data_IF_727644188526
#
_entry.id   IF_727644188526
#
_cell.length_a   1.000
_cell.length_b   1.000
_cell.length_c   1.000
_cell.angle_alpha   90.00
_cell.angle_beta   90.00
_cell.angle_gamma   90.00
#
_symmetry.space_group_name_H-M   'P 1'
#
loop_
_entity.id
_entity.type
_entity.pdbx_description
1 polymer ?
#
# COMPACT_ATOMS: atom_id res chain seq x y z
N UNK A 1 5.38 -5.05 4.85
CA UNK A 1 4.40 -4.09 4.54
C UNK A 1 3.80 -3.72 6.09
N UNK A 2 4.03 -2.10 6.12
CA UNK A 2 2.97 -1.39 7.31
C UNK A 2 1.39 -1.80 6.97
N UNK A 3 0.63 -2.08 7.76
CA UNK A 3 -1.12 -1.80 7.86
C UNK A 3 -1.42 -0.71 8.58
N UNK A 4 -1.61 0.40 8.25
CA UNK A 4 -2.23 1.65 8.50
C UNK A 4 -3.13 1.91 8.21
N UNK A 5 -4.49 1.99 9.38
CA UNK A 5 -5.55 2.08 8.80
C UNK A 5 -5.98 3.85 8.90
N UNK A 6 -5.06 4.87 9.51
CA UNK A 6 -4.86 6.39 9.31
C UNK A 6 -4.72 6.80 8.21
N UNK A 7 -4.23 5.68 7.23
CA UNK A 7 -3.93 6.38 6.11
C UNK A 7 -5.12 6.68 5.16
N UNK A 8 -5.19 6.98 4.02
CA UNK A 8 -6.00 7.36 2.78
C UNK A 8 -5.72 6.44 0.78
N UNK A 9 -4.49 6.00 1.51
CA UNK A 9 -3.91 5.24 0.08
C UNK A 9 -3.05 4.43 0.18
N UNK A 10 -3.15 3.07 -0.48
CA UNK A 10 -2.11 2.20 -0.51
C UNK A 10 -0.58 2.71 -1.55
N UNK A 11 0.18 2.81 -0.74
CA UNK A 11 1.76 3.29 -1.31
C UNK A 11 2.71 1.90 -1.31
N UNK A 12 3.38 2.06 -2.27
CA UNK A 12 4.36 0.98 -2.88
C UNK A 12 5.54 1.50 -2.96
N UNK A 13 7.17 1.28 -2.90
CA UNK A 13 8.37 1.87 -3.21
C UNK A 13 8.65 1.64 -4.72
N UNK A 14 8.92 2.22 -5.62
CA UNK A 14 9.25 1.93 -7.24
C UNK A 14 10.61 0.67 -7.02
N UNK A 15 11.26 0.51 -6.35
CA UNK A 15 12.33 -0.11 -6.41
C UNK A 15 11.58 -1.69 -6.26
N UNK A 16 10.59 -1.91 -5.58
CA UNK A 16 9.77 -3.18 -5.06
C UNK A 16 8.77 -3.24 -6.75
N UNK A 17 8.13 -1.98 -7.48
CA UNK A 17 7.56 -2.49 -8.68
C UNK A 17 8.21 -2.82 -9.91
N UNK A 18 9.68 -2.55 -9.58
CA UNK A 18 10.50 -2.86 -10.63
C UNK A 18 11.07 -4.40 -10.51
N UNK A 19 11.35 -4.83 -9.56
CA UNK A 19 11.62 -6.15 -8.79
C UNK A 19 10.83 -7.56 -8.62
N UNK A 20 10.00 -6.80 -8.34
CA UNK A 20 8.55 -8.13 -7.83
C UNK A 20 7.51 -7.83 -8.60
N UNK A 21 6.80 -6.63 -8.88
CA UNK A 21 5.41 -6.56 -8.98
C UNK A 21 5.66 -6.18 -10.76
N UNK A 22 6.27 -5.66 -11.25
CA UNK A 22 6.73 -5.98 -13.00
C UNK A 22 4.98 -5.59 -13.41
N UNK A 23 4.29 -4.67 -12.94
CA UNK A 23 2.83 -4.33 -13.95
C UNK A 23 2.82 -3.01 -14.59
N UNK A 24 2.06 -2.90 -15.46
CA UNK A 24 2.05 -1.19 -15.92
C UNK A 24 1.60 -0.58 -14.93
N UNK A 25 2.43 0.59 -15.31
CA UNK A 25 2.13 1.67 -14.34
C UNK A 25 1.39 2.72 -15.27
N UNK A 26 0.42 2.98 -14.50
CA UNK A 26 -0.37 4.63 -15.28
C UNK A 26 0.19 5.87 -15.13
N UNK A 27 0.80 6.26 -15.42
CA UNK A 27 1.21 7.65 -14.85
C UNK A 27 1.35 8.86 -15.44
N UNK A 28 -0.05 8.84 -16.20
CA UNK A 28 -1.39 10.03 -15.95
C UNK A 28 -1.72 10.52 -15.00
N UNK A 29 -2.28 9.67 -14.00
CA UNK A 29 -2.23 10.07 -12.29
C UNK A 29 -1.43 10.20 -11.42
N UNK A 30 -0.97 11.75 -11.63
CA UNK A 30 0.61 12.29 -10.40
C UNK A 30 -0.46 12.78 -9.79
N UNK A 31 -0.27 12.15 -8.45
CA UNK A 31 -1.09 12.35 -7.41
C UNK A 31 0.83 13.40 -6.36
N UNK A 32 -0.39 13.67 -5.26
CA UNK A 32 0.81 14.62 -4.44
C UNK A 32 0.23 13.97 -3.03
N UNK A 33 1.39 13.16 -2.08
CA UNK A 33 0.83 12.77 -0.76
C UNK A 33 1.41 13.68 0.47
N UNK A 34 0.59 13.92 1.18
CA UNK A 34 1.36 14.22 2.31
C UNK A 34 1.38 13.09 3.49
N UNK A 35 2.48 12.95 3.93
CA UNK A 35 3.15 12.41 4.79
C UNK A 35 2.73 12.73 6.72
N UNK A 36 2.89 12.25 7.77
CA UNK A 36 2.24 12.67 9.06
C UNK A 36 3.32 13.63 9.33
N UNK A 37 4.27 13.56 8.72
CA UNK A 37 5.31 14.70 9.73
C UNK A 37 5.02 15.90 8.87
N UNK A 38 4.39 15.98 7.84
CA UNK A 38 3.99 17.65 6.92
C UNK A 38 4.62 17.74 6.17
N UNK A 39 5.56 16.56 5.45
CA UNK A 39 6.69 16.18 4.10
C UNK A 39 5.33 16.52 3.55
N UNK A 40 5.59 16.29 1.51
CA UNK A 40 4.78 16.43 0.58
C UNK A 40 5.78 15.31 -0.62
N UNK A 41 5.20 13.82 -1.18
CA UNK A 41 6.11 13.59 -1.54
C UNK A 41 4.67 13.55 -3.03
N UNK A 42 5.49 13.84 -4.07
CA UNK A 42 4.62 13.20 -5.70
C UNK A 42 5.13 11.89 -5.50
N UNK A 43 3.83 11.27 -5.79
CA UNK A 43 3.67 9.85 -6.82
C UNK A 43 4.20 9.32 -8.10
N UNK A 44 4.77 8.61 -8.23
CA UNK A 44 4.95 8.73 -9.93
C UNK A 44 3.90 7.73 -10.75
N UNK A 45 2.74 7.51 -10.17
CA UNK A 45 1.61 6.48 -11.03
C UNK A 45 1.25 5.48 -9.79
N UNK A 46 -0.18 5.57 -10.96
CA UNK A 46 -0.65 3.95 -10.12
C UNK A 46 -0.81 2.94 -10.65
N UNK A 47 -0.66 1.54 -9.94
CA UNK A 47 -1.08 0.30 -10.69
C UNK A 47 -2.13 -0.60 -10.11
N UNK A 48 -3.17 -0.99 -10.69
CA UNK A 48 -4.15 -1.52 -10.51
C UNK A 48 -4.36 -2.59 -10.58
N UNK A 49 -5.18 -3.39 -9.61
CA UNK A 49 -5.60 -4.76 -9.35
C UNK A 49 -3.95 -5.78 -9.06
N UNK A 50 -3.64 -5.33 -8.34
CA UNK A 50 -2.11 -6.02 -7.83
C UNK A 50 -2.13 -6.83 -6.84
N UNK A 51 -1.79 -8.05 -7.38
CA UNK A 51 -2.30 -9.48 -6.01
C UNK A 51 -1.09 -9.31 -5.09
N UNK A 52 -1.53 -8.99 -4.07
CA UNK A 52 -0.98 -9.15 -2.74
C UNK A 52 -1.18 -10.58 -2.28
N UNK A 53 -0.42 -11.23 -1.56
CA UNK A 53 0.01 -12.16 -0.51
C UNK A 53 -0.05 -12.10 0.40
N UNK A 54 -0.41 -12.14 1.79
CA UNK A 54 -0.54 -12.63 3.16
C UNK A 54 -0.16 -13.86 3.76
N UNK A 55 0.27 -14.31 4.04
CA UNK A 55 0.32 -15.70 3.84
C UNK A 55 -0.25 -16.70 2.60
N UNK A 56 -1.24 -17.51 3.11
CA UNK A 56 -1.78 -18.16 1.62
C UNK A 56 -3.10 -17.18 1.21
N UNK A 57 -3.32 -16.14 2.12
CA UNK A 57 -4.68 -15.24 1.19
C UNK A 57 -4.24 -14.57 0.35
N UNK A 58 -5.12 -14.69 -0.58
CA UNK A 58 -4.79 -13.86 -2.13
C UNK A 58 -5.61 -12.41 -1.81
N UNK A 59 -5.14 -11.55 -2.16
CA UNK A 59 -5.78 -10.02 -1.74
C UNK A 59 -5.19 -9.39 -2.96
N UNK A 60 -6.22 -8.34 -3.23
CA UNK A 60 -6.14 -7.51 -4.30
C UNK A 60 -5.97 -5.50 -3.84
N UNK A 61 -5.01 -5.42 -4.07
CA UNK A 61 -4.88 -3.64 -3.72
C UNK A 61 -4.27 -2.84 -5.44
N UNK A 62 -5.11 -1.70 -5.18
CA UNK A 62 -4.66 -0.33 -6.82
C UNK A 62 -3.71 0.23 -5.57
N UNK A 63 -2.54 0.31 -5.79
CA UNK A 63 -0.90 0.96 -5.34
C UNK A 63 -0.56 1.69 -5.72
N UNK A 64 -0.55 3.05 -5.44
CA UNK A 64 0.57 4.54 -5.72
C UNK A 64 1.78 4.41 -5.60
N UNK A 65 2.74 4.66 -6.64
CA UNK A 65 4.02 4.00 -6.57
C UNK A 65 4.85 5.50 -6.02
N UNK A 66 5.51 5.28 -4.97
CA UNK A 66 6.51 6.22 -4.18
C UNK A 66 7.64 6.62 -5.21
N UNK A 67 8.38 7.46 -5.68
CA UNK A 67 9.72 7.44 -5.16
C UNK A 67 10.58 6.54 -4.51
N UNK A 68 11.96 6.01 -4.87
CA UNK A 68 13.35 5.57 -4.16
C UNK A 68 13.53 6.56 -2.78
N UNK A 69 13.08 7.38 -2.07
CA UNK A 69 13.14 7.81 -1.27
C UNK A 69 12.96 6.75 -0.05
N UNK A 70 13.71 7.27 1.08
CA UNK A 70 13.81 6.84 2.76
C UNK A 70 12.55 6.90 2.97
N UNK A 71 11.81 6.21 2.85
CA UNK A 71 9.90 6.44 3.41
C UNK A 71 9.83 5.61 5.24
N UNK A 72 11.02 4.94 4.88
CA UNK A 72 10.53 3.68 6.42
C UNK A 72 9.70 2.87 5.89
N UNK A 73 9.34 2.41 4.87
CA UNK A 73 8.69 1.52 4.35
C UNK A 73 8.65 1.02 2.55
N UNK A 74 8.61 -0.58 2.75
CA UNK A 74 8.37 -1.19 1.23
C UNK A 74 6.80 -1.03 0.27
N UNK A 75 6.02 -0.81 1.58
CA UNK A 75 4.59 -1.26 1.14
C UNK A 75 3.66 -0.68 2.28
N UNK A 76 2.65 0.06 2.30
CA UNK A 76 1.80 0.54 3.21
C UNK A 76 0.58 -0.16 2.55
N UNK A 77 -0.55 -0.61 3.31
CA UNK A 77 -1.69 -1.00 2.73
C UNK A 77 -2.45 -0.09 3.85
N UNK A 78 -3.58 0.09 3.50
CA UNK A 78 -4.62 1.33 4.50
C UNK A 78 -6.24 0.83 3.72
N UNK A 79 -6.82 1.07 4.49
CA UNK A 79 -9.00 0.90 4.51
C UNK A 79 -8.95 0.20 3.07
N UNK A 80 -8.87 1.34 2.20
CA UNK A 80 -9.27 1.06 0.77
C UNK A 80 -8.77 -0.62 0.22
N UNK A 81 -7.62 -0.92 0.81
CA UNK A 81 -7.27 -2.52 0.73
C UNK A 81 -8.24 -3.45 1.52
N UNK A 82 -8.19 -2.89 2.69
CA UNK A 82 -9.04 -3.82 3.63
C UNK A 82 -10.40 -3.97 3.58
N UNK A 83 -11.04 -3.04 2.80
CA UNK A 83 -12.78 -3.00 2.71
C UNK A 83 -12.75 -3.91 1.13
N UNK A 84 -11.94 -3.17 0.10
CA UNK A 84 -11.90 -4.39 -1.08
C UNK A 84 -11.51 -5.54 -0.83
N UNK A 85 -11.11 -6.01 0.16
CA UNK A 85 -11.05 -7.68 0.19
C UNK A 85 -11.61 -8.39 1.87
N UNK A 86 -12.35 -7.52 2.33
CA UNK A 86 -13.33 -7.76 3.47
C UNK A 86 -12.15 -8.44 4.71
N UNK A 87 -11.77 -7.52 4.91
CA UNK A 87 -10.36 -7.82 5.97
C UNK A 87 -10.40 -7.12 7.30
N UNK A 88 -11.05 -7.46 8.39
CA UNK A 88 -10.76 -7.16 9.75
C UNK A 88 -9.68 -7.14 10.39
N UNK A 89 -9.05 -5.69 11.18
CA UNK A 89 -8.03 -5.99 12.21
C UNK A 89 -8.71 -5.84 13.65
N UNK A 90 -8.46 -6.62 13.85
CA UNK A 90 -8.58 -7.02 15.44
C UNK A 90 -8.51 -7.27 16.32
N UNK A 91 -7.84 -6.25 17.54
CA UNK A 91 -6.87 -6.31 18.29
C UNK A 91 -7.65 -7.57 19.37
N UNK A 92 -6.77 -8.07 20.04
CA UNK A 92 -6.79 -9.17 21.27
C UNK A 92 -5.93 -8.62 22.05
N UNK A 93 -5.95 -9.19 23.29
CA UNK A 93 -5.16 -8.95 24.67
C UNK A 93 -3.33 -10.01 24.08
N UNK A 94 -3.69 -10.87 23.08
CA UNK A 94 -2.36 -11.37 22.74
C UNK A 94 -2.02 -10.75 21.79
N UNK A 95 -2.57 -9.57 21.41
CA UNK A 95 -1.75 -8.47 20.18
C UNK A 95 -2.96 -8.22 18.79
N UNK A 96 -2.35 -7.61 17.75
CA UNK A 96 -3.36 -7.40 16.57
C UNK A 96 -3.43 -8.36 15.68
N UNK A 97 -4.43 -8.62 14.97
CA UNK A 97 -4.48 -9.65 13.85
C UNK A 97 -5.14 -9.66 13.27
N UNK A 98 -4.69 -9.78 11.79
CA UNK A 98 -5.56 -9.68 10.35
C UNK A 98 -6.39 -10.83 9.47
N UNK A 99 -7.49 -10.58 10.22
CA UNK A 99 -8.42 -11.46 9.71
C UNK A 99 -8.87 -11.76 8.16
N UNK A 100 -9.21 -12.65 7.57
CA UNK A 100 -9.60 -12.66 6.13
C UNK A 100 -10.82 -13.69 6.03
#
# INVERSE_FOLDING_TARGET
AIIDSGSTLNVIRASIVRTVIKMPMDTSHIMHMKDANGGTSRLLGLILHVPLFCGAAKTWAHVYVSPDNNSGFDLLLDCPWAQGNIISIVEKDSGTYIVF
#
